data_IF_232197586854
#
_entry.id   IF_232197586854
#
_cell.length_a   1.000
_cell.length_b   1.000
_cell.length_c   1.000
_cell.angle_alpha   90.00
_cell.angle_beta   90.00
_cell.angle_gamma   90.00
#
_symmetry.space_group_name_H-M   'P 1'
#
loop_
_entity.id
_entity.type
_entity.pdbx_description
1 polymer ?
#
# COMPACT_ATOMS: atom_id res chain seq x y z
N UNK A 1 7.24 31.11 7.40
CA UNK A 1 7.07 29.67 6.90
C UNK A 1 8.41 28.91 7.19
N UNK A 2 8.40 27.93 8.24
CA UNK A 2 9.52 27.31 8.89
C UNK A 2 10.43 26.20 7.98
N UNK A 3 10.86 26.01 7.69
CA UNK A 3 12.21 25.35 6.82
C UNK A 3 12.25 24.34 7.63
N UNK A 4 11.59 23.49 7.06
CA UNK A 4 11.73 21.99 7.66
C UNK A 4 12.76 21.48 7.55
N UNK A 5 13.60 21.06 8.64
CA UNK A 5 14.90 20.72 8.55
C UNK A 5 15.21 19.60 7.81
N UNK A 6 16.00 19.44 6.79
CA UNK A 6 16.63 19.00 5.62
C UNK A 6 17.30 17.54 6.65
N UNK A 7 17.11 16.64 6.83
CA UNK A 7 18.02 15.81 7.83
C UNK A 7 19.08 15.67 6.54
N UNK A 8 20.44 16.08 6.77
CA UNK A 8 21.25 16.09 6.24
C UNK A 8 21.54 13.90 6.01
N UNK A 9 21.19 13.91 4.52
CA UNK A 9 21.41 11.97 3.84
C UNK A 9 22.58 11.98 4.56
N UNK A 10 22.23 11.42 5.80
CA UNK A 10 24.17 10.83 6.41
C UNK A 10 24.43 9.60 5.79
N UNK A 11 25.21 9.49 4.54
CA UNK A 11 25.71 8.22 3.97
C UNK A 11 26.08 7.48 4.55
N UNK A 12 26.48 7.49 5.96
CA UNK A 12 26.86 6.21 6.53
C UNK A 12 25.91 5.68 7.43
N UNK A 13 25.74 4.23 7.98
CA UNK A 13 24.47 4.00 8.67
C UNK A 13 24.32 4.35 9.64
N UNK A 14 23.13 4.74 10.69
CA UNK A 14 23.72 4.82 11.91
C UNK A 14 23.64 3.70 12.76
N UNK A 15 24.16 3.63 13.61
CA UNK A 15 24.78 2.48 14.81
C UNK A 15 23.69 1.59 15.27
N UNK A 16 22.40 2.49 15.25
CA UNK A 16 20.91 1.45 15.21
C UNK A 16 20.70 0.39 14.28
N UNK A 17 20.83 1.26 12.76
CA UNK A 17 20.86 -0.04 11.63
C UNK A 17 22.21 -0.99 11.01
N UNK A 18 23.60 -0.60 12.25
CA UNK A 18 24.41 -1.68 11.75
C UNK A 18 24.02 -3.12 12.84
N UNK A 19 23.29 -2.27 13.91
CA UNK A 19 23.21 -3.18 15.20
C UNK A 19 21.65 -4.13 14.44
N UNK A 20 20.84 -3.51 14.24
CA UNK A 20 19.73 -4.03 13.06
C UNK A 20 19.86 -5.42 12.18
N UNK A 21 20.70 -4.77 11.73
CA UNK A 21 21.59 -5.46 10.27
C UNK A 21 22.04 -6.67 10.38
N UNK A 22 23.47 -6.56 11.38
CA UNK A 22 23.78 -7.59 12.02
C UNK A 22 23.05 -8.98 12.73
N UNK A 23 22.18 -8.26 13.99
CA UNK A 23 20.98 -9.25 14.38
C UNK A 23 20.16 -10.24 13.09
N UNK A 24 19.68 -9.13 11.96
CA UNK A 24 18.88 -9.66 11.47
C UNK A 24 19.78 -10.73 10.39
N UNK A 25 21.31 -10.21 9.95
CA UNK A 25 21.54 -11.38 9.31
C UNK A 25 21.90 -12.76 10.12
N UNK A 26 22.14 -11.94 10.92
CA UNK A 26 22.76 -13.58 12.14
C UNK A 26 21.51 -14.65 12.44
N UNK A 27 20.11 -14.08 12.35
CA UNK A 27 19.02 -14.88 12.51
C UNK A 27 18.61 -15.56 10.95
N UNK A 28 18.90 -14.94 9.77
CA UNK A 28 18.64 -15.53 8.94
C UNK A 28 19.70 -16.65 8.08
N UNK A 29 20.78 -16.81 8.76
CA UNK A 29 21.99 -17.23 8.50
C UNK A 29 21.45 -18.35 9.43
N UNK A 30 21.25 -18.58 11.04
CA UNK A 30 20.60 -19.60 11.87
C UNK A 30 19.76 -20.23 11.30
N UNK A 31 18.41 -19.44 10.71
CA UNK A 31 17.51 -20.28 10.22
C UNK A 31 18.17 -21.22 8.61
N UNK A 32 18.67 -20.96 8.08
CA UNK A 32 18.92 -21.16 6.67
C UNK A 32 20.10 -22.39 7.06
N UNK A 33 20.74 -22.39 7.97
CA UNK A 33 21.81 -23.54 8.26
C UNK A 33 21.07 -24.49 8.93
N UNK A 34 20.29 -24.20 10.08
CA UNK A 34 19.19 -25.17 10.98
C UNK A 34 18.52 -25.73 10.12
N UNK A 35 17.50 -25.41 9.03
CA UNK A 35 16.61 -25.88 7.88
C UNK A 35 17.27 -27.02 7.13
N UNK A 36 16.34 -27.72 7.18
CA UNK A 36 16.42 -29.68 6.60
C UNK A 36 16.73 -29.33 5.24
N UNK A 37 16.01 -28.05 4.41
CA UNK A 37 16.46 -28.36 3.43
C UNK A 37 16.55 -27.01 2.62
N UNK A 38 17.28 -26.20 1.62
CA UNK A 38 17.48 -24.97 1.29
C UNK A 38 16.23 -25.23 0.59
N UNK A 39 16.09 -25.39 -0.74
CA UNK A 39 15.40 -25.18 -1.77
C UNK A 39 13.81 -25.45 -1.13
N UNK A 40 13.34 -26.12 -0.07
CA UNK A 40 12.00 -26.11 0.23
C UNK A 40 12.16 -24.55 1.03
N UNK A 41 12.93 -24.39 1.86
CA UNK A 41 12.98 -22.47 2.26
C UNK A 41 13.26 -22.04 1.35
N UNK A 42 13.73 -21.62 0.33
CA UNK A 42 13.57 -20.69 -0.77
C UNK A 42 11.73 -20.33 -1.34
N UNK A 43 11.57 -21.47 -1.21
CA UNK A 43 9.58 -21.46 -2.05
C UNK A 43 9.25 -20.99 -0.67
N UNK A 44 9.43 -21.00 0.31
CA UNK A 44 8.34 -19.73 1.27
C UNK A 44 8.37 -17.86 0.97
N UNK A 45 7.00 -17.77 0.64
CA UNK A 45 7.26 -16.20 0.27
C UNK A 45 8.01 -16.01 1.43
N UNK A 46 7.85 -16.28 3.07
CA UNK A 46 8.17 -15.28 3.98
C UNK A 46 9.93 -15.05 4.31
N UNK A 47 10.80 -16.07 3.19
CA UNK A 47 11.86 -16.13 2.69
C UNK A 47 12.79 -14.86 2.19
N UNK A 48 11.42 -14.95 1.12
CA UNK A 48 11.85 -13.33 0.18
C UNK A 48 11.98 -12.24 0.67
N UNK A 49 10.88 -11.95 1.67
CA UNK A 49 10.89 -10.91 2.39
C UNK A 49 11.83 -10.55 3.56
N UNK A 50 12.71 -11.70 3.89
CA UNK A 50 13.40 -11.56 5.52
C UNK A 50 14.79 -10.95 4.00
N UNK A 51 14.94 -11.60 3.28
CA UNK A 51 16.14 -11.49 2.07
C UNK A 51 15.76 -9.86 1.48
N UNK A 52 14.70 -9.64 0.80
CA UNK A 52 14.36 -8.06 0.39
C UNK A 52 14.53 -6.78 2.06
N UNK A 53 14.34 -7.41 3.40
CA UNK A 53 14.40 -6.74 4.44
C UNK A 53 16.23 -6.41 4.55
N UNK A 54 17.41 -7.30 4.27
CA UNK A 54 18.32 -7.35 4.37
C UNK A 54 19.08 -7.17 3.12
N UNK A 55 18.26 -6.96 1.99
CA UNK A 55 18.96 -6.15 0.86
C UNK A 55 19.96 -4.56 1.16
N UNK A 56 18.71 -3.76 1.37
CA UNK A 56 19.41 -2.67 1.51
C UNK A 56 20.64 -1.99 1.87
N UNK A 57 20.70 -2.89 3.41
CA UNK A 57 22.08 -2.95 4.57
C UNK A 57 23.01 -3.28 3.70
N UNK A 58 23.12 -4.52 2.68
CA UNK A 58 24.03 -4.84 1.87
C UNK A 58 24.54 -4.27 0.50
N UNK A 59 23.73 -3.88 0.41
CA UNK A 59 24.17 -3.06 -1.50
C UNK A 59 24.10 -1.18 -0.68
N UNK A 60 24.05 -0.82 0.23
CA UNK A 60 25.05 0.46 0.53
C UNK A 60 26.51 -0.01 0.51
N UNK A 61 27.21 -0.67 1.01
CA UNK A 61 28.60 -1.20 0.66
C UNK A 61 28.87 -0.95 -0.68
N UNK A 62 28.30 -1.80 -1.63
CA UNK A 62 28.77 -1.72 -3.16
C UNK A 62 28.53 -0.81 -3.72
N UNK A 63 27.43 0.34 -3.30
CA UNK A 63 27.23 1.41 -4.08
C UNK A 63 28.65 2.26 -3.73
N UNK A 64 28.95 2.72 -4.55
CA UNK A 64 30.20 4.31 -4.76
C UNK A 64 28.91 5.38 -4.70
N UNK A 65 29.62 6.41 -3.62
CA UNK A 65 29.43 7.24 -3.64
C UNK A 65 28.65 8.62 -4.73
N UNK A 66 29.30 8.50 -5.85
CA UNK A 66 28.96 8.83 -7.17
C UNK A 66 27.38 9.23 -7.80
N UNK A 67 26.76 7.99 -7.61
CA UNK A 67 25.04 7.39 -8.01
C UNK A 67 24.11 7.92 -7.01
N UNK A 68 23.91 8.76 -6.74
CA UNK A 68 22.86 9.37 -5.76
C UNK A 68 21.33 9.61 -6.01
N UNK A 69 21.09 9.20 -7.47
CA UNK A 69 19.80 9.03 -7.59
C UNK A 69 19.43 7.83 -7.75
N UNK A 70 20.09 6.46 -8.11
CA UNK A 70 19.96 5.54 -7.63
C UNK A 70 20.15 4.86 -6.18
N UNK A 71 21.21 5.47 -5.73
CA UNK A 71 21.10 5.43 -4.39
C UNK A 71 19.76 5.37 -3.09
N UNK A 72 18.91 6.67 -3.49
CA UNK A 72 17.71 7.09 -2.76
C UNK A 72 16.69 6.24 -3.31
N UNK A 73 16.66 5.22 -4.36
CA UNK A 73 15.95 4.18 -4.79
C UNK A 73 15.87 2.74 -3.99
N UNK A 74 17.69 2.65 -3.82
CA UNK A 74 18.16 1.64 -3.09
C UNK A 74 17.69 1.55 -1.39
N UNK A 75 17.81 3.05 -0.95
CA UNK A 75 16.92 3.36 0.62
C UNK A 75 15.93 3.24 0.82
N UNK A 76 14.64 3.29 0.08
CA UNK A 76 13.49 3.54 -0.04
C UNK A 76 12.73 1.64 -0.30
N UNK A 77 14.34 0.85 -0.43
CA UNK A 77 13.69 -0.18 -0.22
C UNK A 77 13.76 -1.15 1.66
N UNK A 78 14.08 -0.11 1.99
CA UNK A 78 14.70 -0.01 3.64
C UNK A 78 13.60 -0.02 4.41
N UNK A 79 12.14 0.17 3.84
CA UNK A 79 10.93 0.37 4.32
C UNK A 79 10.47 -1.39 3.86
N UNK A 80 10.86 -2.04 3.30
CA UNK A 80 10.44 -3.47 3.25
C UNK A 80 10.78 -4.52 4.30
N UNK A 81 11.65 -3.39 5.68
CA UNK A 81 11.52 -4.46 6.37
C UNK A 81 10.74 -4.17 7.20
N UNK A 82 9.37 -3.60 7.06
CA UNK A 82 8.31 -3.32 8.19
C UNK A 82 7.16 -4.62 7.26
N UNK A 83 7.57 -5.32 6.11
CA UNK A 83 6.88 -6.17 5.91
C UNK A 83 6.99 -7.71 6.93
N UNK A 84 8.66 -7.91 7.50
CA UNK A 84 8.86 -8.58 8.55
C UNK A 84 8.09 -8.38 9.63
N UNK A 85 7.16 -7.50 10.01
CA UNK A 85 5.85 -7.66 10.88
C UNK A 85 5.12 -8.53 10.90
N UNK A 86 4.54 -9.37 9.53
CA UNK A 86 3.79 -10.43 8.96
C UNK A 86 3.91 -11.42 9.55
N UNK A 87 5.75 -11.48 10.02
CA UNK A 87 5.92 -12.71 10.65
C UNK A 87 6.34 -12.97 12.32
N UNK A 88 6.15 -11.93 12.22
CA UNK A 88 5.89 -11.58 14.35
C UNK A 88 4.48 -11.89 14.78
N UNK A 89 3.55 -11.41 14.00
CA UNK A 89 2.22 -11.24 14.22
C UNK A 89 1.65 -12.48 13.62
N UNK A 90 0.93 -13.18 14.32
CA UNK A 90 0.14 -14.30 13.75
C UNK A 90 -1.26 -13.56 13.72
N UNK A 91 -1.86 -12.73 14.00
CA UNK A 91 -2.67 -11.74 13.85
C UNK A 91 -2.73 -11.09 12.31
N UNK A 92 -1.79 -10.66 11.68
CA UNK A 92 -1.46 -10.01 10.69
C UNK A 92 -0.86 -11.11 9.48
N UNK A 93 -0.81 -12.28 9.83
CA UNK A 93 -0.87 -13.80 8.69
C UNK A 93 -2.24 -14.14 8.50
N UNK A 94 -3.11 -13.97 9.32
CA UNK A 94 -4.39 -14.55 9.27
C UNK A 94 -5.68 -13.23 8.63
N UNK A 95 -4.66 -12.26 8.87
CA UNK A 95 -5.54 -10.93 8.46
C UNK A 95 -4.84 -10.94 6.54
N UNK A 96 -4.01 -11.10 6.09
CA UNK A 96 -3.18 -11.41 4.85
C UNK A 96 -3.93 -12.40 4.65
N UNK A 97 -4.04 -13.72 5.19
CA UNK A 97 -4.81 -14.77 4.69
C UNK A 97 -6.63 -14.20 4.40
N UNK A 98 -7.21 -13.78 5.10
CA UNK A 98 -8.23 -12.78 5.01
C UNK A 98 -9.05 -12.46 3.61
N UNK A 99 -7.78 -11.12 3.49
CA UNK A 99 -7.58 -10.40 2.71
C UNK A 99 -7.23 -11.37 1.09
N UNK A 100 -6.53 -12.80 1.25
CA UNK A 100 -6.57 -13.54 -0.24
C UNK A 100 -7.66 -14.01 -0.05
N UNK A 101 -8.34 -14.23 0.65
CA UNK A 101 -9.65 -15.13 0.51
C UNK A 101 -11.12 -13.44 0.44
N UNK A 102 -10.85 -12.38 0.00
CA UNK A 102 -11.37 -11.48 -0.44
C UNK A 102 -10.56 -11.08 -1.64
N UNK A 103 -10.06 -11.48 -2.16
CA UNK A 103 -9.16 -10.82 -3.31
C UNK A 103 -10.15 -10.16 -4.44
N UNK A 104 -11.08 -11.48 -4.66
CA UNK A 104 -11.90 -10.88 -5.84
C UNK A 104 -12.70 -10.25 -5.49
N UNK A 105 -13.48 -9.90 -4.63
CA UNK A 105 -14.29 -8.84 -3.65
C UNK A 105 -13.66 -7.34 -3.66
N UNK A 106 -12.20 -7.32 -3.32
CA UNK A 106 -11.35 -6.30 -3.53
C UNK A 106 -11.29 -5.96 -5.07
N UNK A 107 -10.93 -6.78 -5.74
CA UNK A 107 -10.45 -6.88 -6.92
C UNK A 107 -12.20 -5.68 -7.62
N UNK A 108 -12.90 -6.62 -7.53
CA UNK A 108 -14.51 -5.72 -8.12
C UNK A 108 -14.76 -4.09 -7.53
N UNK A 109 -14.50 -4.11 -6.49
CA UNK A 109 -14.45 -2.52 -5.26
C UNK A 109 -13.44 -2.00 -6.85
N UNK A 110 -11.85 -1.99 -6.60
CA UNK A 110 -11.26 -1.94 -7.42
C UNK A 110 -11.60 -1.64 -9.10
N UNK A 111 -12.23 -2.23 -9.31
CA UNK A 111 -13.00 -2.34 -10.88
C UNK A 111 -14.18 -0.76 -11.36
N UNK A 112 -14.60 -1.04 -10.23
CA UNK A 112 -15.39 0.04 -9.83
C UNK A 112 -14.98 1.38 -9.68
N UNK A 113 -14.02 1.27 -9.04
CA UNK A 113 -13.37 2.83 -8.18
C UNK A 113 -13.04 3.02 -10.01
N UNK A 114 -12.18 2.47 -10.31
CA UNK A 114 -11.65 2.41 -11.60
C UNK A 114 -12.95 3.23 -13.04
N UNK A 115 -13.68 2.42 -13.12
CA UNK A 115 -14.93 3.11 -14.23
C UNK A 115 -15.47 4.06 -13.46
N UNK A 116 -15.55 4.72 -11.82
CA UNK A 116 -16.01 5.69 -11.46
C UNK A 116 -15.28 6.80 -11.62
N UNK A 117 -14.28 6.81 -11.55
CA UNK A 117 -13.16 7.45 -11.70
C UNK A 117 -13.02 7.96 -13.05
N UNK A 118 -12.97 7.41 -14.11
CA UNK A 118 -12.53 7.29 -15.84
C UNK A 118 -13.95 8.21 -16.14
N UNK A 119 -15.41 7.96 -15.69
CA UNK A 119 -16.52 8.02 -15.71
C UNK A 119 -16.67 9.84 -14.93
N UNK A 120 -16.39 10.30 -13.71
CA UNK A 120 -16.54 11.40 -13.58
C UNK A 120 -15.67 12.56 -13.63
N UNK A 121 -14.27 11.95 -13.76
CA UNK A 121 -13.24 12.54 -14.59
C UNK A 121 -13.45 13.13 -15.58
N UNK A 122 -14.27 12.54 -16.76
CA UNK A 122 -14.57 12.96 -17.81
C UNK A 122 -16.06 13.96 -17.81
N UNK A 123 -17.00 13.70 -17.00
CA UNK A 123 -17.78 14.96 -16.88
C UNK A 123 -17.23 15.74 -16.20
N UNK A 124 -16.14 16.48 -15.58
CA UNK A 124 -15.99 17.33 -14.85
C UNK A 124 -14.83 17.94 -15.86
N UNK A 125 -14.33 17.61 -16.69
CA UNK A 125 -13.98 17.78 -17.81
C UNK A 125 -14.34 18.61 -18.81
N UNK A 126 -15.73 17.80 -19.51
CA UNK A 126 -16.88 18.27 -20.38
C UNK A 126 -17.24 19.73 -19.29
N UNK A 127 -17.40 19.87 -18.01
CA UNK A 127 -18.28 20.65 -17.42
C UNK A 127 -17.35 21.82 -17.39
N UNK A 128 -16.16 22.05 -16.93
CA UNK A 128 -15.07 22.95 -16.29
C UNK A 128 -13.85 22.83 -17.01
N UNK A 129 -13.80 21.83 -18.17
CA UNK A 129 -12.31 22.16 -19.13
C UNK A 129 -12.08 23.15 -19.88
N UNK A 130 -13.08 23.98 -20.26
CA UNK A 130 -12.90 25.14 -21.09
C UNK A 130 -12.69 26.16 -20.62
N UNK A 131 -12.99 26.24 -18.79
CA UNK A 131 -12.78 27.50 -17.96
C UNK A 131 -11.60 27.64 -17.42
N UNK A 132 -11.20 28.84 -18.21
CA UNK A 132 -9.59 29.58 -17.64
C UNK A 132 -9.18 29.15 -16.51
N UNK A 133 -10.41 29.70 -15.54
CA UNK A 133 -10.20 29.24 -13.62
C UNK A 133 -10.14 28.12 -13.53
N UNK A 134 -10.17 27.28 -14.10
CA UNK A 134 -9.85 25.80 -13.77
C UNK A 134 -8.65 24.84 -14.07
N UNK A 135 -8.51 24.08 -13.17
CA UNK A 135 -7.36 23.35 -13.52
C UNK A 135 -7.48 21.68 -13.73
N UNK A 136 -8.79 21.35 -15.02
CA UNK A 136 -8.84 20.13 -15.32
C UNK A 136 -8.75 20.28 -16.77
N UNK A 137 -7.66 20.19 -17.24
CA UNK A 137 -7.11 20.63 -18.84
C UNK A 137 -7.11 19.29 -19.66
N UNK A 138 -7.31 18.78 -18.42
CA UNK A 138 -7.17 16.84 -19.42
C UNK A 138 -7.76 16.13 -18.88
N UNK A 139 -8.56 14.72 -18.82
CA UNK A 139 -9.21 13.83 -18.62
C UNK A 139 -8.28 13.28 -17.44
N UNK A 140 -6.93 13.10 -17.66
CA UNK A 140 -5.97 12.25 -16.96
C UNK A 140 -5.69 13.69 -15.50
N UNK A 141 -5.39 14.28 -16.06
CA UNK A 141 -5.47 15.10 -14.76
C UNK A 141 -6.50 15.18 -13.77
N UNK A 142 -7.56 15.20 -14.14
CA UNK A 142 -9.41 14.96 -13.55
C UNK A 142 -9.31 14.38 -13.08
N UNK A 143 -8.37 13.20 -12.86
CA UNK A 143 -8.29 11.51 -12.12
C UNK A 143 -8.12 11.81 -10.77
N UNK A 144 -7.08 12.62 -10.53
CA UNK A 144 -6.71 13.25 -9.16
C UNK A 144 -7.51 13.58 -8.16
N UNK A 145 -8.53 14.52 -8.77
CA UNK A 145 -9.98 14.77 -8.35
C UNK A 145 -10.48 14.28 -8.09
N UNK A 146 -11.27 13.26 -8.98
CA UNK A 146 -11.81 11.73 -8.85
C UNK A 146 -11.63 10.95 -8.10
N UNK A 147 -10.17 10.49 -7.61
CA UNK A 147 -9.58 9.61 -6.81
C UNK A 147 -10.18 10.23 -5.42
N UNK A 148 -9.34 11.19 -5.05
CA UNK A 148 -9.62 12.16 -3.63
C UNK A 148 -10.91 12.42 -3.56
N UNK A 149 -11.82 12.77 -4.43
CA UNK A 149 -13.25 12.77 -4.32
C UNK A 149 -13.89 11.83 -3.61
N UNK A 150 -13.74 10.88 -4.86
CA UNK A 150 -14.51 9.03 -4.52
C UNK A 150 -14.40 8.58 -3.28
N UNK A 151 -12.81 8.88 -2.71
CA UNK A 151 -12.29 8.25 -1.63
C UNK A 151 -12.77 9.10 -0.76
N UNK A 152 -13.48 10.23 -0.29
CA UNK A 152 -13.48 11.07 0.74
C UNK A 152 -12.85 11.90 1.48
N UNK A 153 -11.02 11.75 0.66
CA UNK A 153 -10.09 12.47 1.35
C UNK A 153 -10.35 14.17 0.76
N UNK A 154 -10.55 14.29 -0.15
CA UNK A 154 -11.14 15.81 -0.51
C UNK A 154 -9.73 17.23 -0.09
N UNK A 155 -8.71 16.84 -0.41
CA UNK A 155 -7.62 18.20 -0.37
C UNK A 155 -7.88 19.67 -0.94
N UNK A 156 -9.22 19.90 -1.61
CA UNK A 156 -9.45 21.49 -2.01
C UNK A 156 -8.44 22.01 -2.88
N UNK A 157 -7.41 20.96 -3.44
CA UNK A 157 -6.27 22.14 -4.08
C UNK A 157 -6.64 21.72 -5.71
N UNK A 158 -7.71 21.46 -5.91
CA UNK A 158 -8.84 21.13 -7.53
C UNK A 158 -9.80 20.77 -7.01
N UNK A 159 -10.70 21.52 -8.11
CA UNK A 159 -12.57 21.96 -7.58
C UNK A 159 -12.79 22.27 -8.76
N UNK A 160 -14.42 22.08 -8.99
CA UNK A 160 -14.95 22.43 -9.88
C UNK A 160 -15.66 23.76 -9.86
N UNK A 161 -15.57 24.96 -10.57
CA UNK A 161 -15.78 26.09 -10.28
C UNK A 161 -17.08 26.59 -10.49
N UNK A 162 -17.76 25.90 -11.95
CA UNK A 162 -18.86 26.00 -12.47
C UNK A 162 -20.27 25.00 -11.89
N UNK A 163 -21.66 26.18 -12.28
CA UNK A 163 -22.74 25.33 -11.32
C UNK A 163 -22.57 23.98 -12.18
N UNK A 164 -22.69 23.24 -13.31
CA UNK A 164 -22.78 22.21 -14.08
C UNK A 164 -21.71 21.54 -13.29
N UNK A 165 -20.61 21.64 -12.96
CA UNK A 165 -19.26 21.01 -12.61
C UNK A 165 -19.80 20.73 -11.12
N UNK A 166 -20.29 21.41 -10.67
CA UNK A 166 -20.93 21.22 -9.00
C UNK A 166 -21.50 20.75 -8.41
N UNK A 167 -22.31 20.12 -9.71
CA UNK A 167 -23.78 19.00 -9.51
C UNK A 167 -23.25 17.86 -9.51
N UNK A 168 -22.45 18.35 -10.51
CA UNK A 168 -21.41 16.76 -11.03
C UNK A 168 -20.08 16.22 -9.86
N UNK A 169 -19.85 17.08 -9.12
CA UNK A 169 -18.81 17.06 -8.33
C UNK A 169 -19.68 16.18 -7.17
N UNK A 170 -21.36 16.86 -6.23
CA UNK A 170 -21.70 16.57 -5.65
C UNK A 170 -22.41 15.18 -5.64
N UNK A 171 -22.54 14.70 -6.68
CA UNK A 171 -23.02 13.45 -7.31
C UNK A 171 -21.36 12.29 -7.31
N UNK A 172 -20.69 12.87 -7.64
CA UNK A 172 -19.52 12.08 -7.22
C UNK A 172 -19.33 11.77 -6.27
N UNK A 173 -19.11 12.92 -4.57
CA UNK A 173 -19.03 12.72 -3.58
C UNK A 173 -19.84 11.70 -2.76
N UNK A 174 -21.40 11.87 -3.35
CA UNK A 174 -22.96 10.63 -2.70
C UNK A 174 -22.09 9.48 -3.96
N UNK A 175 -21.74 9.05 -4.40
CA UNK A 175 -21.43 7.49 -5.54
C UNK A 175 -20.44 7.36 -4.61
N UNK A 176 -19.41 8.37 -3.96
CA UNK A 176 -18.24 7.67 -3.38
C UNK A 176 -18.33 6.70 -2.16
N UNK A 177 -19.18 7.25 -1.47
CA UNK A 177 -19.64 7.07 0.07
C UNK A 177 -20.62 5.65 -0.03
N UNK A 178 -21.16 5.61 -1.23
CA UNK A 178 -22.05 4.27 -1.50
C UNK A 178 -20.86 3.47 -2.34
N UNK A 179 -20.36 3.57 -2.86
CA UNK A 179 -19.34 2.43 -3.64
C UNK A 179 -18.31 2.38 -2.26
N UNK A 180 -17.93 3.20 -1.10
CA UNK A 180 -17.30 2.41 -0.26
C UNK A 180 -17.89 1.47 0.89
N UNK A 181 -19.02 2.03 1.39
CA UNK A 181 -20.18 1.62 1.94
C UNK A 181 -20.21 -0.37 1.61
N UNK A 182 -20.51 -0.22 0.40
CA UNK A 182 -21.16 -2.20 -0.44
C UNK A 182 -20.18 -3.01 0.46
N UNK A 183 -19.04 -2.79 -0.36
CA UNK A 183 -17.88 -3.57 0.01
C UNK A 183 -17.28 -3.52 0.93
N UNK A 184 -17.29 -2.93 1.92
CA UNK A 184 -16.97 -2.90 3.48
C UNK A 184 -17.82 -3.99 4.07
N UNK A 185 -18.97 -3.99 3.28
CA UNK A 185 -20.43 -4.89 4.39
C UNK A 185 -19.97 -5.89 3.99
N UNK A 186 -19.62 -6.44 2.55
CA UNK A 186 -19.43 -8.06 1.64
C UNK A 186 -17.98 -8.07 2.39
N UNK A 187 -17.09 -7.63 2.50
CA UNK A 187 -15.64 -7.93 3.24
C UNK A 187 -15.47 -8.24 5.00
N UNK A 188 -16.13 -7.77 5.54
CA UNK A 188 -16.50 -7.83 6.95
C UNK A 188 -17.62 -8.65 7.01
N UNK A 189 -18.38 -9.19 6.32
CA UNK A 189 -19.47 -10.20 6.62
C UNK A 189 -18.24 -11.65 6.39
N UNK A 190 -17.89 -11.69 5.14
CA UNK A 190 -16.74 -12.48 4.65
C UNK A 190 -15.41 -12.82 6.24
N UNK A 191 -14.93 -11.61 6.33
CA UNK A 191 -13.89 -12.10 7.66
C UNK A 191 -14.72 -12.72 8.75
N UNK A 192 -15.64 -11.97 9.22
CA UNK A 192 -16.40 -12.80 10.20
C UNK A 192 -16.53 -14.22 9.96
N UNK A 193 -17.07 -14.80 8.97
CA UNK A 193 -17.16 -15.80 8.66
C UNK A 193 -16.19 -16.98 8.57
N UNK A 194 -14.68 -16.43 8.15
CA UNK A 194 -13.57 -17.17 7.86
C UNK A 194 -13.06 -17.18 9.81
N UNK A 195 -12.75 -16.32 9.81
CA UNK A 195 -12.90 -16.12 11.42
C UNK A 195 -13.37 -16.98 12.52
N UNK A 196 -15.02 -16.95 12.02
CA UNK A 196 -15.77 -18.22 13.03
C UNK A 196 -15.34 -19.64 12.91
N UNK A 197 -14.88 -19.81 11.28
CA UNK A 197 -14.71 -20.85 11.17
C UNK A 197 -13.36 -21.27 11.71
N UNK A 198 -12.39 -20.35 11.35
CA UNK A 198 -10.49 -20.53 12.20
C UNK A 198 -10.60 -20.82 13.89
N UNK A 199 -12.09 -20.18 14.44
CA UNK A 199 -11.91 -20.35 16.04
C UNK A 199 -12.92 -21.72 16.17
N UNK A 200 -13.76 -22.28 15.62
CA UNK A 200 -14.08 -23.34 15.64
C UNK A 200 -13.27 -24.68 15.27
N UNK A 201 -11.96 -24.20 14.40
CA UNK A 201 -11.25 -25.52 14.06
C UNK A 201 -10.38 -25.79 15.44
N UNK A 202 -10.10 -24.26 15.82
CA UNK A 202 -9.46 -24.55 16.91
C UNK A 202 -9.51 -25.03 18.17
N UNK A 203 -11.03 -25.05 18.37
CA UNK A 203 -11.96 -25.45 19.45
C UNK A 203 -12.18 -27.22 19.45
N UNK A 204 -11.37 -27.71 18.15
CA UNK A 204 -11.35 -29.05 18.01
C UNK A 204 -10.87 -30.10 18.90
N UNK A 205 -11.06 -31.23 19.19
CA UNK A 205 -9.96 -31.61 19.79
C UNK A 205 -8.98 -32.18 18.76
N UNK A 206 -7.80 -32.07 18.85
CA UNK A 206 -6.87 -32.63 18.07
C UNK A 206 -6.83 -33.99 17.94
N UNK A 207 -7.56 -34.89 16.83
CA UNK A 207 -7.01 -36.61 16.73
C UNK A 207 -5.39 -36.84 16.52
#
# INVERSE_FOLDING_TARGET
>A
MSSVPVVPYQSTPSVIEYVCGSWFTFEFILRTAFSPSLRRQFKKPMTWVDIGALLPFYLQFFIDVGDMERIKIFIMFRLLRVFRLFRFSYRLQIMALALKGSLHELGLLLLILVISVIFFSTLVFYTDGDNKRSKFQNIPKSFWWAIITLTTVGYGDDTPVSWSGRIVGSACALWGVLMITLPISIVNSNFSLYYAHAKAMLRLPKK
#
